data_IF_812178330109
#
_entry.id   IF_812178330109
#
_cell.length_a   1.000
_cell.length_b   1.000
_cell.length_c   1.000
_cell.angle_alpha   90.00
_cell.angle_beta   90.00
_cell.angle_gamma   90.00
#
_symmetry.space_group_name_H-M   'P 1'
#
loop_
_entity.id
_entity.type
_entity.pdbx_description
1 polymer ?
#
# COMPACT_ATOMS: atom_id res chain seq x y z
N UNK A 1 0.71 -14.91 13.77
CA UNK A 1 -0.78 -14.32 14.30
C UNK A 1 -1.69 -15.68 14.52
N UNK A 2 -1.79 -15.48 15.54
CA UNK A 2 -3.02 -16.93 15.76
C UNK A 2 -4.30 -17.23 14.95
N UNK A 3 -4.73 -18.07 14.17
CA UNK A 3 -6.02 -17.62 13.18
C UNK A 3 -6.92 -17.63 14.51
N UNK A 4 -7.88 -16.75 14.08
CA UNK A 4 -9.01 -16.96 14.91
C UNK A 4 -10.31 -17.85 14.61
N UNK A 5 -10.52 -18.58 15.87
CA UNK A 5 -11.37 -19.69 15.54
C UNK A 5 -13.03 -18.93 15.17
N UNK A 6 -13.72 -18.61 14.72
CA UNK A 6 -14.29 -17.52 13.98
C UNK A 6 -14.25 -18.04 12.59
N UNK A 7 -12.89 -17.60 12.07
CA UNK A 7 -12.67 -17.81 10.73
C UNK A 7 -12.51 -19.52 10.42
N UNK A 8 -11.80 -20.23 11.29
CA UNK A 8 -11.72 -21.50 11.05
C UNK A 8 -13.05 -22.19 11.08
N UNK A 9 -14.39 -21.77 12.01
CA UNK A 9 -15.52 -22.20 11.64
C UNK A 9 -16.36 -22.06 10.49
N UNK A 10 -15.96 -20.88 9.98
CA UNK A 10 -16.48 -20.55 8.81
C UNK A 10 -15.74 -21.16 7.69
N UNK A 11 -14.43 -20.90 7.45
CA UNK A 11 -13.81 -21.23 6.10
C UNK A 11 -12.86 -22.72 6.31
N UNK A 12 -12.91 -23.36 7.64
CA UNK A 12 -12.32 -24.70 7.68
C UNK A 12 -10.73 -23.97 7.83
N UNK A 13 -10.27 -25.49 8.22
CA UNK A 13 -8.84 -25.53 8.50
C UNK A 13 -8.03 -24.74 6.93
N UNK A 14 -7.30 -24.23 7.20
CA UNK A 14 -6.32 -24.40 5.86
C UNK A 14 -5.74 -25.32 5.29
N UNK A 15 -5.32 -25.39 3.88
CA UNK A 15 -5.01 -26.54 3.34
C UNK A 15 -3.07 -27.29 3.55
N UNK A 16 -3.42 -28.60 3.42
CA UNK A 16 -1.41 -28.63 4.38
C UNK A 16 -0.59 -27.77 3.08
N UNK A 17 0.43 -27.12 4.21
CA UNK A 17 1.49 -26.41 3.72
C UNK A 17 0.95 -25.08 2.93
N UNK A 18 0.28 -24.55 3.56
CA UNK A 18 -0.56 -23.27 3.26
C UNK A 18 -0.13 -22.77 4.81
N UNK A 19 0.90 -21.94 4.75
CA UNK A 19 1.66 -20.89 5.99
C UNK A 19 0.56 -19.60 5.80
N UNK A 20 -0.62 -19.34 6.10
CA UNK A 20 -1.43 -18.22 7.12
C UNK A 20 -0.43 -17.44 8.07
N UNK A 21 0.07 -18.14 8.28
CA UNK A 21 0.94 -16.82 9.00
C UNK A 21 2.11 -16.64 8.62
N UNK A 22 2.46 -16.44 7.47
CA UNK A 22 3.49 -15.93 6.69
C UNK A 22 2.95 -14.49 6.29
N UNK A 23 3.54 -13.53 7.48
CA UNK A 23 2.73 -12.41 6.49
C UNK A 23 3.43 -11.90 5.72
N UNK A 24 2.70 -11.65 4.23
CA UNK A 24 2.77 -11.03 3.51
C UNK A 24 2.63 -9.63 3.02
N UNK A 25 1.79 -8.37 3.98
CA UNK A 25 1.82 -7.45 4.45
C UNK A 25 2.96 -6.52 3.97
N UNK A 26 3.91 -7.24 4.62
CA UNK A 26 4.97 -6.07 4.26
C UNK A 26 5.72 -6.24 2.68
N UNK A 27 5.85 -7.02 2.22
CA UNK A 27 5.95 -7.54 0.93
C UNK A 27 5.02 -6.67 -0.34
N UNK A 28 3.62 -7.22 0.18
CA UNK A 28 2.87 -6.13 -0.48
C UNK A 28 2.20 -4.22 -0.05
N UNK A 29 2.69 -4.24 0.64
CA UNK A 29 3.01 -2.99 1.02
C UNK A 29 3.98 -2.33 0.22
N UNK A 30 4.80 -2.86 -0.04
CA UNK A 30 6.33 -2.30 -0.40
C UNK A 30 6.16 -2.37 -1.96
N UNK A 31 5.49 -3.45 -2.58
CA UNK A 31 5.15 -3.11 -3.55
C UNK A 31 3.67 -2.13 -4.52
N UNK A 32 3.04 -1.57 -3.26
CA UNK A 32 2.36 -0.71 -3.32
C UNK A 32 3.15 0.11 -3.29
N UNK A 33 3.58 0.39 -2.63
CA UNK A 33 4.42 2.03 -2.83
C UNK A 33 5.51 2.52 -3.64
N UNK A 34 6.17 0.81 -4.30
CA UNK A 34 6.92 1.32 -5.59
C UNK A 34 6.24 1.92 -6.69
N UNK A 35 4.57 1.07 -6.82
CA UNK A 35 3.83 1.49 -7.69
C UNK A 35 3.55 2.63 -7.91
N UNK A 36 3.39 3.28 -6.30
CA UNK A 36 2.57 4.70 -6.29
C UNK A 36 3.77 5.66 -6.85
N UNK A 37 5.33 5.20 -6.55
CA UNK A 37 6.26 6.10 -6.95
C UNK A 37 6.26 6.31 -8.11
N UNK A 38 6.22 5.19 -8.66
CA UNK A 38 6.64 5.27 -10.09
C UNK A 38 5.47 5.94 -11.01
N UNK A 39 4.09 5.64 -10.65
CA UNK A 39 3.10 6.34 -10.89
C UNK A 39 2.80 8.01 -10.83
N UNK A 40 3.93 8.32 -9.55
CA UNK A 40 3.99 9.67 -9.02
C UNK A 40 4.73 10.58 -10.62
N UNK A 41 6.18 9.59 -10.56
CA UNK A 41 7.08 9.95 -12.31
C UNK A 41 6.34 10.34 -13.18
N UNK A 42 5.78 9.84 -12.95
CA UNK A 42 4.67 9.72 -14.87
C UNK A 42 3.76 11.04 -14.84
N UNK A 43 3.29 11.64 -13.89
CA UNK A 43 2.19 12.29 -13.19
C UNK A 43 2.91 13.60 -13.06
N UNK A 44 4.31 13.94 -12.66
CA UNK A 44 4.97 14.53 -12.77
C UNK A 44 5.88 15.36 -13.84
N UNK A 45 5.93 14.19 -14.67
CA UNK A 45 6.67 14.21 -16.10
C UNK A 45 5.76 14.78 -17.14
N UNK A 46 4.42 14.46 -16.75
CA UNK A 46 2.98 14.78 -17.71
C UNK A 46 3.17 16.53 -17.43
N UNK A 47 2.36 16.47 -16.30
CA UNK A 47 2.83 17.96 -15.67
C UNK A 47 3.80 19.18 -16.19
N UNK A 48 4.93 18.31 -16.02
CA UNK A 48 6.54 19.12 -16.36
C UNK A 48 6.30 19.58 -18.23
N UNK A 49 6.04 18.42 -18.42
CA UNK A 49 5.80 18.98 -20.18
C UNK A 49 4.13 19.54 -20.54
N UNK A 50 3.41 19.71 -19.93
CA UNK A 50 2.35 20.32 -20.30
C UNK A 50 2.24 22.15 -19.89
N UNK A 51 2.90 22.41 -18.55
CA UNK A 51 3.61 23.61 -18.35
C UNK A 51 4.26 23.94 -18.91
N UNK A 52 5.11 23.50 -20.04
CA UNK A 52 5.97 23.83 -21.25
C UNK A 52 4.70 24.54 -22.47
N UNK A 53 3.37 23.88 -22.67
CA UNK A 53 2.57 24.03 -23.32
C UNK A 53 1.70 25.01 -23.12
N UNK A 54 1.47 26.02 -22.49
CA UNK A 54 0.95 27.22 -21.86
C UNK A 54 -0.53 27.33 -20.92
N UNK A 55 -1.25 25.25 -20.88
CA UNK A 55 -2.37 24.98 -19.83
C UNK A 55 -2.01 24.19 -19.60
N UNK A 56 -2.23 23.65 -18.37
CA UNK A 56 -3.27 22.31 -17.92
C UNK A 56 -4.43 21.94 -18.71
N UNK A 57 -4.37 20.66 -19.11
CA UNK A 57 -5.89 20.51 -19.56
C UNK A 57 -6.73 19.68 -18.57
N UNK A 58 -8.09 19.61 -18.18
CA UNK A 58 -8.94 18.91 -17.08
C UNK A 58 -8.47 17.87 -17.09
N UNK A 59 -8.14 17.15 -17.88
CA UNK A 59 -7.64 15.63 -18.19
C UNK A 59 -6.34 15.55 -16.87
N UNK A 60 -5.24 16.69 -16.84
CA UNK A 60 -4.24 16.83 -15.99
C UNK A 60 -4.65 17.07 -14.75
N UNK A 61 -6.24 17.32 -14.48
CA UNK A 61 -5.93 17.75 -12.70
C UNK A 61 -6.98 16.45 -12.49
N UNK A 62 -7.68 15.70 -13.52
CA UNK A 62 -8.39 14.67 -13.31
C UNK A 62 -7.73 13.74 -12.79
N UNK A 63 -6.18 13.71 -13.56
CA UNK A 63 -5.33 12.31 -12.88
C UNK A 63 -4.63 12.97 -11.90
N UNK A 64 -4.73 14.23 -12.08
CA UNK A 64 -3.88 14.58 -10.45
C UNK A 64 -4.52 14.07 -8.99
N UNK A 65 -5.75 14.84 -9.03
CA UNK A 65 -6.99 14.21 -7.79
C UNK A 65 -7.18 12.68 -7.90
N UNK A 66 -6.98 12.23 -8.38
CA UNK A 66 -7.01 10.48 -8.85
C UNK A 66 -6.10 10.14 -8.41
N UNK A 67 -5.06 10.46 -9.18
CA UNK A 67 -3.43 10.09 -7.99
C UNK A 67 -3.37 10.52 -6.47
N UNK A 68 -4.08 11.85 -5.78
CA UNK A 68 -3.89 12.19 -4.51
C UNK A 68 -5.15 11.04 -3.81
N UNK A 69 -6.23 10.82 -4.78
CA UNK A 69 -6.87 9.47 -3.79
C UNK A 69 -6.33 8.17 -3.50
N UNK A 70 -5.22 7.78 -4.21
CA UNK A 70 -4.37 6.56 -4.39
C UNK A 70 -3.58 7.00 -3.34
N UNK A 71 -3.44 7.83 -3.43
CA UNK A 71 -1.70 8.41 -2.43
C UNK A 71 -2.43 8.27 -0.88
N UNK A 72 -3.46 8.94 -0.97
CA UNK A 72 -3.73 8.63 0.44
C UNK A 72 -4.30 7.16 1.32
N UNK A 73 -4.78 6.67 0.28
CA UNK A 73 -5.36 4.98 0.23
C UNK A 73 -4.18 4.78 0.80
N UNK A 74 -3.22 4.52 -0.06
CA UNK A 74 -1.81 4.18 -0.01
C UNK A 74 -0.78 4.23 1.61
N UNK A 75 -1.44 5.60 2.15
CA UNK A 75 -1.40 5.78 3.50
C UNK A 75 -2.10 5.58 4.58
N UNK A 76 -3.43 5.31 4.31
CA UNK A 76 -4.21 4.58 5.52
C UNK A 76 -3.94 3.37 5.75
N UNK A 77 -3.10 2.75 4.70
CA UNK A 77 -3.00 1.41 4.51
C UNK A 77 -1.76 1.39 5.64
N UNK A 78 -1.00 1.97 5.26
CA UNK A 78 0.59 2.08 5.57
C UNK A 78 0.51 2.15 7.27
N UNK A 79 -0.66 3.13 7.90
CA UNK A 79 -0.99 3.77 8.34
C UNK A 79 -1.39 3.29 9.63
N UNK A 80 -2.28 2.19 9.44
CA UNK A 80 -3.28 1.10 9.87
C UNK A 80 -2.01 -0.08 10.43
N UNK A 81 -0.87 -0.13 9.98
CA UNK A 81 -0.10 -1.20 10.65
C UNK A 81 0.16 -1.03 12.26
N UNK A 82 -0.09 -1.93 12.59
CA UNK A 82 0.60 -1.89 14.48
C UNK A 82 1.83 -1.54 14.19
N UNK A 83 2.35 -0.40 15.07
CA UNK A 83 4.17 -0.37 14.88
C UNK A 83 3.92 -1.64 15.33
N UNK A 84 5.75 -2.60 14.76
CA UNK A 84 5.98 -3.61 15.22
C UNK A 84 7.43 -3.06 16.37
N UNK A 85 6.98 -2.23 16.93
CA UNK A 85 8.03 -2.07 18.30
C UNK A 85 7.79 -2.68 19.44
N UNK A 86 8.99 -3.96 19.56
CA UNK A 86 9.23 -3.74 20.64
C UNK A 86 10.26 -4.59 20.16
N UNK A 87 12.68 -4.15 19.77
CA UNK A 87 13.04 -4.38 19.74
C UNK A 87 13.84 -4.10 20.67
N UNK A 88 13.55 -3.86 21.90
CA UNK A 88 14.30 -4.06 23.57
C UNK A 88 14.04 -4.70 24.34
N UNK A 89 14.59 -5.45 24.02
CA UNK A 89 14.32 -6.91 25.37
C UNK A 89 15.99 -7.54 25.81
N UNK A 90 16.61 -7.13 25.63
CA UNK A 90 17.99 -7.64 25.67
C UNK A 90 17.76 -7.99 27.27
N UNK A 91 18.24 -9.37 28.13
CA UNK A 91 18.65 -9.91 29.53
C UNK A 91 17.51 -9.66 30.22
N UNK A 92 17.17 -10.86 30.63
CA UNK A 92 17.41 -11.62 32.20
C UNK A 92 16.84 -12.88 31.75
#
# INVERSE_FOLDING_TARGET
MEIDPMVIAIFGHPPEGIDLSANQEIKNTTIVLSMLGISALFLAGRIAIRTQQSHLSLDDYTISVSWLFVAITAAIVFLAKPVQGNMFGHSR
#
